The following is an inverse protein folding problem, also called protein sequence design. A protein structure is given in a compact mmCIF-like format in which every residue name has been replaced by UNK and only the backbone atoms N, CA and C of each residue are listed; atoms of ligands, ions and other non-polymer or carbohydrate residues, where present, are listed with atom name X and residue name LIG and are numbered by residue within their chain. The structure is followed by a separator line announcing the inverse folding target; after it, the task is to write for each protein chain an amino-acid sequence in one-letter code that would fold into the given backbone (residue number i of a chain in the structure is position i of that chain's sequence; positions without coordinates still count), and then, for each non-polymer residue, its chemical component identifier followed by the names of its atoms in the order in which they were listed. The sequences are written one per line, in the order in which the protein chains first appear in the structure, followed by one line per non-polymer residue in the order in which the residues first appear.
data_IF_903234915230
#
_entry.id   IF_903234915230
#
_cell.length_a   1.000
_cell.length_b   1.000
_cell.length_c   1.000
_cell.angle_alpha   90.00
_cell.angle_beta   90.00
_cell.angle_gamma   90.00
#
_symmetry.space_group_name_H-M   'P 1'
#
loop_
_entity.id
_entity.type
_entity.pdbx_description
1 polymer ?
#
# COMPACT_ATOMS: atom_id res chain seq x y z
N UNK A 1 34.27 -9.71 -22.36
CA UNK A 1 34.23 -11.17 -22.02
C UNK A 1 32.64 -11.33 -21.10
N UNK A 2 31.77 -12.14 -21.43
CA UNK A 2 30.47 -11.73 -20.80
C UNK A 2 30.21 -12.91 -20.15
N UNK A 3 30.36 -13.11 -18.54
CA UNK A 3 30.46 -14.17 -17.85
C UNK A 3 29.12 -14.59 -17.64
N UNK A 4 28.84 -15.88 -17.82
CA UNK A 4 27.90 -16.77 -17.78
C UNK A 4 27.32 -16.68 -16.90
N UNK A 5 26.05 -16.79 -16.93
CA UNK A 5 24.71 -16.67 -15.72
C UNK A 5 25.37 -17.92 -14.50
N UNK A 6 26.00 -18.77 -14.88
CA UNK A 6 26.54 -19.98 -13.99
C UNK A 6 27.33 -19.60 -13.15
N UNK A 7 28.65 -18.12 -13.82
CA UNK A 7 29.86 -17.80 -12.97
C UNK A 7 28.66 -16.90 -11.72
N UNK A 8 27.57 -16.96 -11.43
CA UNK A 8 26.96 -15.73 -10.90
C UNK A 8 26.09 -16.40 -9.74
N UNK A 9 26.49 -17.53 -9.32
CA UNK A 9 25.22 -18.67 -8.77
C UNK A 9 25.78 -18.45 -7.26
N UNK A 10 26.46 -18.00 -6.69
CA UNK A 10 27.19 -17.64 -5.30
C UNK A 10 28.39 -18.31 -4.65
N UNK A 11 28.82 -19.32 -5.84
CA UNK A 11 30.40 -19.88 -6.33
C UNK A 11 30.83 -18.62 -6.43
N UNK A 12 32.46 -18.62 -5.27
CA UNK A 12 33.24 -18.25 -6.03
C UNK A 12 34.13 -17.60 -6.97
N UNK A 13 33.86 -16.25 -7.76
CA UNK A 13 34.08 -15.93 -9.09
C UNK A 13 35.35 -15.87 -9.32
N UNK A 14 35.65 -17.09 -10.62
CA UNK A 14 37.36 -17.26 -10.96
C UNK A 14 38.68 -16.19 -10.12
N UNK A 15 38.08 -14.99 -9.91
CA UNK A 15 38.98 -13.89 -10.40
C UNK A 15 39.24 -13.59 -8.10
N UNK A 16 38.31 -13.99 -7.77
CA UNK A 16 37.98 -14.07 -6.26
C UNK A 16 39.09 -14.36 -5.33
N UNK A 17 39.83 -14.84 -5.94
CA UNK A 17 41.15 -15.81 -5.25
C UNK A 17 42.09 -15.11 -5.53
N UNK A 18 42.34 -14.82 -6.32
CA UNK A 18 43.55 -13.87 -7.19
C UNK A 18 44.38 -13.13 -6.55
N UNK A 19 43.78 -12.27 -5.98
CA UNK A 19 43.94 -11.70 -4.21
C UNK A 19 43.65 -11.36 -2.96
N UNK A 20 44.28 -11.01 -1.72
CA UNK A 20 43.74 -10.86 -0.98
C UNK A 20 42.50 -9.68 -0.87
N UNK A 21 42.90 -8.38 -2.03
CA UNK A 21 41.46 -7.91 -2.34
C UNK A 21 40.67 -8.24 -2.87
N UNK A 22 40.73 -9.18 -3.78
CA UNK A 22 39.18 -9.73 -4.48
C UNK A 22 39.06 -10.71 -3.65
N UNK A 23 39.56 -11.14 -2.95
CA UNK A 23 38.90 -12.15 -2.02
C UNK A 23 38.03 -11.39 -0.79
N UNK A 24 38.63 -10.13 -0.43
CA UNK A 24 37.44 -9.17 1.03
C UNK A 24 36.78 -8.76 -0.24
N UNK A 25 37.07 -7.94 -1.29
CA UNK A 25 35.63 -7.74 -2.14
C UNK A 25 34.27 -8.61 -2.31
N UNK A 26 34.98 -9.50 -2.30
CA UNK A 26 33.85 -11.11 -2.99
C UNK A 26 33.30 -11.01 -1.87
N UNK A 27 34.12 -10.71 -0.81
CA UNK A 27 33.27 -11.21 0.75
C UNK A 27 32.11 -9.96 0.89
N UNK A 28 32.37 -9.00 0.69
CA UNK A 28 32.24 -7.23 1.00
C UNK A 28 30.23 -7.53 0.27
N UNK A 29 30.80 -7.95 -1.65
CA UNK A 29 29.71 -7.94 -2.32
C UNK A 29 28.46 -8.95 -1.87
N UNK A 30 28.90 -10.47 -1.36
CA UNK A 30 28.52 -11.63 -0.60
C UNK A 30 27.36 -11.05 0.57
N UNK A 31 27.89 -10.47 1.22
CA UNK A 31 27.56 -9.71 2.53
C UNK A 31 26.33 -8.81 2.11
N UNK A 32 26.24 -7.94 1.06
CA UNK A 32 25.08 -6.98 0.63
C UNK A 32 24.56 -7.33 0.11
N UNK A 33 25.00 -8.62 -0.83
CA UNK A 33 23.47 -9.17 -2.00
C UNK A 33 23.04 -9.94 -1.11
N UNK A 34 23.45 -11.02 -0.09
CA UNK A 34 22.73 -12.14 0.42
C UNK A 34 21.59 -11.34 1.84
N UNK A 35 22.61 -10.15 2.69
CA UNK A 35 22.16 -10.10 4.04
C UNK A 35 22.05 -8.57 4.28
N UNK A 36 21.78 -7.69 2.91
CA UNK A 36 21.01 -6.32 2.93
C UNK A 36 19.59 -6.43 2.20
N UNK A 37 18.31 -6.68 2.99
CA UNK A 37 17.63 -6.39 2.59
C UNK A 37 16.94 -4.92 2.54
N UNK A 38 16.84 -4.52 1.25
CA UNK A 38 16.56 -2.94 1.01
C UNK A 38 14.13 -2.46 0.89
N UNK A 39 14.24 -3.53 -0.10
CA UNK A 39 13.04 -3.41 -0.44
C UNK A 39 12.92 -4.24 -1.22
N UNK A 40 11.79 -4.86 -1.49
CA UNK A 40 11.35 -6.37 -2.09
C UNK A 40 9.39 -6.82 -2.78
N UNK A 41 9.43 -7.13 -3.23
CA UNK A 41 7.82 -7.21 -3.27
C UNK A 41 7.06 -8.77 -3.29
N UNK A 42 6.16 -8.65 -2.47
CA UNK A 42 5.29 -9.63 -2.03
C UNK A 42 4.27 -9.56 -2.27
N UNK A 43 3.27 -10.27 -1.89
CA UNK A 43 1.59 -11.37 -2.03
C UNK A 43 1.20 -10.99 -0.60
N UNK A 44 0.54 -10.36 -0.35
CA UNK A 44 -0.42 -10.35 1.25
C UNK A 44 -1.31 -11.83 0.73
N UNK A 45 -0.95 -12.60 2.22
CA UNK A 45 -1.66 -14.16 2.21
C UNK A 45 -2.98 -13.70 3.21
N UNK A 46 -2.98 -12.69 4.35
CA UNK A 46 -3.75 -12.31 4.75
C UNK A 46 -3.47 -10.92 5.95
N UNK A 47 -4.60 -10.53 6.52
CA UNK A 47 -4.93 -9.26 6.95
C UNK A 47 -5.41 -9.25 8.17
N UNK A 48 -5.06 -8.72 9.16
CA UNK A 48 -5.24 -8.26 10.31
C UNK A 48 -5.43 -6.68 10.67
N UNK A 49 -7.09 -6.12 10.78
CA UNK A 49 -6.93 -4.74 10.51
C UNK A 49 -6.61 -4.60 11.86
N UNK A 50 -6.43 -3.10 12.28
CA UNK A 50 -6.44 -2.61 14.14
C UNK A 50 -7.37 -2.44 14.13
N UNK A 51 -7.53 -2.60 15.74
CA UNK A 51 -8.53 -2.09 16.28
C UNK A 51 -9.37 -0.49 15.92
N UNK A 52 -10.95 -0.28 15.65
CA UNK A 52 -10.82 0.65 16.23
C UNK A 52 -10.33 1.76 14.41
N UNK A 53 -10.53 1.08 13.60
CA UNK A 53 -10.27 1.79 11.88
C UNK A 53 -8.19 2.73 12.36
N UNK A 54 -7.88 1.59 13.55
CA UNK A 54 -6.14 1.99 13.46
C UNK A 54 -5.58 1.41 12.47
N UNK A 55 -4.60 1.74 11.63
CA UNK A 55 -3.79 0.54 10.59
C UNK A 55 -3.92 -0.59 11.40
N UNK A 56 -3.54 -1.62 10.44
CA UNK A 56 -2.70 -3.19 10.87
C UNK A 56 -2.14 -3.68 10.85
N UNK A 57 -1.70 -4.87 10.58
CA UNK A 57 -0.31 -5.60 9.74
C UNK A 57 -0.93 -6.45 9.20
N UNK A 58 -0.27 -6.99 7.75
CA UNK A 58 -0.48 -8.25 7.03
C UNK A 58 0.71 -9.55 7.19
N UNK A 59 0.47 -10.16 6.61
CA UNK A 59 1.42 -11.62 6.71
C UNK A 59 1.82 -11.59 4.57
N UNK A 60 3.09 -11.53 4.74
CA UNK A 60 3.29 -11.63 3.24
C UNK A 60 4.43 -12.47 3.03
N UNK A 61 4.39 -12.75 1.85
CA UNK A 61 5.14 -13.75 1.10
C UNK A 61 5.99 -13.01 -0.06
N UNK A 62 7.23 -13.30 -0.14
CA UNK A 62 7.89 -12.65 -0.74
C UNK A 62 7.73 -13.46 -2.17
N UNK A 63 7.70 -12.35 -3.51
CA UNK A 63 7.74 -12.84 -5.03
C UNK A 63 8.58 -13.35 -5.58
N UNK A 64 10.14 -12.69 -5.13
CA UNK A 64 11.43 -13.43 -5.69
C UNK A 64 11.81 -13.86 -4.78
N UNK A 65 12.45 -15.51 -5.21
CA UNK A 65 12.16 -16.46 -4.41
C UNK A 65 14.07 -16.21 -4.68
N UNK A 66 14.72 -16.83 -3.29
CA UNK A 66 16.15 -17.65 -3.41
C UNK A 66 16.07 -18.85 -4.29
N UNK A 67 17.18 -18.88 -4.62
CA UNK A 67 17.50 -19.55 -5.99
C UNK A 67 18.93 -20.46 -4.85
N UNK A 68 18.63 -22.12 -5.27
CA UNK A 68 19.83 -22.60 -4.97
C UNK A 68 21.74 -22.53 -6.14
N UNK A 69 22.43 -23.41 -5.27
CA UNK A 69 23.47 -23.58 -6.61
C UNK A 69 23.43 -23.65 -8.01
N UNK A 70 21.96 -24.99 -7.98
CA UNK A 70 21.76 -25.46 -9.32
C UNK A 70 20.88 -24.52 -9.71
N UNK A 71 20.55 -23.12 -9.46
CA UNK A 71 20.04 -22.78 -9.79
C UNK A 71 18.27 -22.52 -9.36
N UNK A 72 17.66 -23.59 -8.73
CA UNK A 72 16.37 -23.93 -8.51
C UNK A 72 15.94 -23.04 -7.40
N UNK A 73 14.44 -22.62 -8.20
CA UNK A 73 13.90 -21.64 -6.83
C UNK A 73 13.51 -22.66 -5.68
N UNK A 74 14.26 -21.70 -4.36
CA UNK A 74 13.90 -22.37 -3.44
C UNK A 74 12.38 -21.55 -2.70
N UNK A 75 11.44 -22.83 -2.33
CA UNK A 75 10.14 -22.03 -1.29
C UNK A 75 10.36 -20.64 -0.29
N UNK A 76 9.90 -19.71 -0.56
CA UNK A 76 9.49 -18.71 0.39
C UNK A 76 8.69 -18.65 1.42
N UNK A 77 9.13 -18.48 2.62
CA UNK A 77 7.91 -18.68 3.61
C UNK A 77 7.35 -17.43 3.98
N UNK A 78 5.96 -17.10 4.17
CA UNK A 78 5.14 -16.05 4.70
C UNK A 78 6.08 -15.20 5.79
N UNK A 79 5.92 -13.90 5.83
CA UNK A 79 6.75 -13.02 6.71
C UNK A 79 5.29 -12.74 7.55
N UNK A 80 5.32 -13.13 8.72
CA UNK A 80 4.02 -12.64 9.91
C UNK A 80 4.17 -10.94 10.30
N UNK A 81 3.12 -10.50 10.46
CA UNK A 81 2.88 -9.31 11.14
C UNK A 81 3.33 -7.77 10.53
N UNK A 82 3.73 -7.46 9.36
CA UNK A 82 4.23 -6.53 8.87
C UNK A 82 2.95 -5.41 8.48
N UNK A 83 3.24 -4.29 9.35
CA UNK A 83 2.67 -2.97 9.60
C UNK A 83 2.49 -2.38 7.82
N UNK A 84 1.32 -2.19 7.19
CA UNK A 84 1.21 -1.32 6.39
C UNK A 84 1.14 0.31 6.47
N UNK A 85 1.35 1.32 5.64
CA UNK A 85 1.24 2.62 5.91
C UNK A 85 -0.16 2.23 5.35
N UNK A 86 -0.79 3.95 5.86
CA UNK A 86 -1.69 4.26 5.50
C UNK A 86 -1.35 5.74 4.93
N UNK A 87 -2.60 6.62 3.88
CA UNK A 87 -2.27 8.24 4.28
C UNK A 87 -2.58 9.05 5.00
N UNK A 88 -2.22 8.88 6.17
CA UNK A 88 -2.77 9.75 7.54
C UNK A 88 -1.78 10.62 8.08
N UNK A 89 -2.70 11.91 8.20
CA UNK A 89 -1.87 12.85 9.15
C UNK A 89 -2.81 13.38 9.85
N UNK A 90 -2.27 13.30 11.52
CA UNK A 90 -3.11 13.73 12.63
C UNK A 90 -4.54 12.75 12.63
N UNK A 91 -5.60 13.32 12.77
CA UNK A 91 -6.94 12.38 12.82
C UNK A 91 -7.42 12.30 11.50
N UNK A 92 -6.72 12.88 10.48
CA UNK A 92 -7.47 12.82 8.77
C UNK A 92 -6.73 11.60 8.03
N UNK A 93 -7.58 10.58 7.50
CA UNK A 93 -6.82 9.70 6.54
C UNK A 93 -7.90 9.77 5.41
N UNK A 94 -7.25 8.92 4.57
CA UNK A 94 -7.56 7.39 3.27
C UNK A 94 -7.42 6.37 3.85
N UNK A 95 -8.33 5.98 4.22
CA UNK A 95 -8.57 4.56 4.63
C UNK A 95 -8.98 3.60 3.43
N UNK A 96 -7.52 2.90 2.89
CA UNK A 96 -7.54 1.75 2.02
C UNK A 96 -6.55 0.60 2.30
N UNK A 97 -7.80 -0.17 2.59
CA UNK A 97 -7.18 -1.60 3.32
C UNK A 97 -6.36 -2.50 2.45
N UNK A 98 -5.27 -3.33 2.36
CA UNK A 98 -4.80 -4.48 1.60
C UNK A 98 -5.65 -5.64 1.72
N UNK A 99 -5.81 -6.58 0.85
CA UNK A 99 -6.59 -7.83 1.07
C UNK A 99 -5.65 -8.97 0.39
N UNK A 100 -5.99 -9.66 0.99
CA UNK A 100 -5.44 -11.64 0.17
C UNK A 100 -5.40 -11.37 -1.27
N UNK A 101 -3.79 -11.34 -1.72
CA UNK A 101 -3.55 -11.43 -3.33
C UNK A 101 -2.89 -10.07 -3.98
N UNK A 102 -2.73 -9.36 -2.96
CA UNK A 102 -2.52 -7.62 -3.50
C UNK A 102 -0.96 -8.27 -3.62
N UNK A 103 -0.42 -7.98 -3.98
CA UNK A 103 1.18 -7.39 -4.17
C UNK A 103 1.34 -6.14 -4.17
N UNK A 104 2.63 -6.28 -3.18
CA UNK A 104 3.06 -5.22 -1.94
C UNK A 104 4.30 -5.24 -2.34
N UNK A 105 4.78 -3.43 -2.07
CA UNK A 105 5.86 -2.78 -2.17
C UNK A 105 6.51 -3.01 -0.04
N UNK A 106 7.20 -3.50 -0.10
CA UNK A 106 8.00 -3.74 1.48
C UNK A 106 9.31 -2.80 1.21
N UNK A 107 9.52 -1.88 2.28
CA UNK A 107 10.78 -1.56 2.64
C UNK A 107 11.28 -1.57 3.98
N UNK A 108 12.52 -2.95 3.98
CA UNK A 108 13.23 -3.57 5.03
C UNK A 108 13.95 -1.81 5.99
N UNK A 109 13.63 -1.94 7.20
CA UNK A 109 14.16 -1.14 8.37
C UNK A 109 15.74 -1.49 8.51
N UNK A 110 16.16 -0.47 8.92
CA UNK A 110 17.85 -0.76 8.94
C UNK A 110 17.78 -1.66 10.50
N UNK A 111 16.97 -1.47 11.33
CA UNK A 111 17.39 -2.24 12.86
C UNK A 111 15.44 -2.70 13.00
N UNK A 112 15.92 -3.59 13.80
CA UNK A 112 14.43 -4.49 14.52
C UNK A 112 13.45 -3.67 15.05
N UNK A 113 12.77 -3.48 14.56
CA UNK A 113 11.20 -2.30 14.77
C UNK A 113 10.05 -3.20 15.91
N UNK A 114 10.29 -4.50 15.98
CA UNK A 114 9.33 -4.96 17.09
C UNK A 114 8.99 -4.33 18.22
N UNK A 115 10.02 -3.69 19.00
CA UNK A 115 9.51 -2.47 19.87
C UNK A 115 9.03 -1.35 19.30
N UNK A 116 8.27 -0.99 18.10
CA UNK A 116 7.67 0.34 17.82
C UNK A 116 6.38 0.12 17.01
N UNK A 117 5.44 -0.01 18.29
CA UNK A 117 3.89 -0.41 18.10
C UNK A 117 3.57 0.78 18.42
N UNK A 118 1.95 0.36 18.36
CA UNK A 118 0.83 1.75 18.14
C UNK A 118 1.22 2.52 19.12
N UNK A 119 1.02 3.91 19.26
CA UNK A 119 1.27 5.03 20.29
C UNK A 119 2.57 5.20 20.80
N UNK A 120 3.81 4.53 19.97
CA UNK A 120 5.08 4.90 20.33
C UNK A 120 5.25 5.81 19.89
N UNK A 121 6.09 7.10 20.94
CA UNK A 121 6.22 8.14 20.60
C UNK A 121 7.75 9.15 21.01
N UNK A 122 8.56 8.18 21.63
CA UNK A 122 9.86 7.78 21.56
C UNK A 122 10.80 7.00 21.16
N UNK A 123 11.93 7.29 20.99
CA UNK A 123 13.33 6.45 20.55
C UNK A 123 12.97 5.18 21.71
N UNK A 124 12.62 3.48 21.08
CA UNK A 124 12.58 2.74 21.69
C UNK A 124 14.20 1.95 21.29
N UNK A 125 14.53 0.47 21.77
CA UNK A 125 16.10 0.22 21.39
C UNK A 125 15.35 -0.74 20.83
N UNK A 126 16.12 -1.61 20.09
CA UNK A 126 16.25 -2.56 18.69
C UNK A 126 15.09 -3.41 19.53
N UNK A 127 15.05 -4.44 18.76
CA UNK A 127 14.09 -6.09 19.90
C UNK A 127 15.14 -6.78 19.58
N UNK A 128 16.12 -6.67 18.75
CA UNK A 128 16.81 -7.47 18.44
C UNK A 128 18.28 -6.99 17.81
N UNK A 129 19.32 -7.62 17.62
CA UNK A 129 20.57 -7.20 16.68
C UNK A 129 20.55 -7.46 15.01
N UNK A 130 19.08 -7.67 14.51
CA UNK A 130 18.74 -8.22 13.23
C UNK A 130 19.12 -6.99 12.75
N UNK A 131 19.37 -6.62 11.53
CA UNK A 131 19.89 -5.51 10.36
C UNK A 131 19.40 -5.65 8.73
N UNK A 132 18.48 -5.14 8.39
CA UNK A 132 17.98 -5.19 6.83
C UNK A 132 17.02 -6.40 6.94
N UNK A 133 16.46 -7.00 7.61
CA UNK A 133 15.93 -7.88 7.71
C UNK A 133 14.31 -8.34 7.15
N UNK A 134 13.59 -9.15 6.67
CA UNK A 134 12.54 -8.77 5.70
C UNK A 134 11.77 -8.79 6.54
N UNK A 135 11.49 -8.95 8.11
CA UNK A 135 10.65 -9.47 9.27
C UNK A 135 10.44 -8.16 9.92
N UNK A 136 11.48 -6.70 9.68
CA UNK A 136 11.62 -5.61 10.17
C UNK A 136 10.98 -4.75 9.00
N UNK A 137 10.02 -5.04 8.02
CA UNK A 137 9.69 -4.26 7.11
C UNK A 137 8.53 -3.63 7.34
N UNK A 138 8.32 -2.73 6.34
CA UNK A 138 7.05 -2.36 6.26
C UNK A 138 5.96 -2.23 5.25
N UNK A 139 5.30 -2.28 4.95
CA UNK A 139 4.31 -2.06 3.36
C UNK A 139 4.14 -0.80 3.26
N UNK A 140 4.41 -0.52 2.21
CA UNK A 140 4.63 1.14 1.80
C UNK A 140 3.18 1.31 0.57
N UNK A 141 3.28 0.33 0.61
CA UNK A 141 2.02 0.46 -0.95
C UNK A 141 1.58 -0.85 -1.89
N UNK A 142 0.92 -0.70 -3.04
CA UNK A 142 0.52 -1.47 -3.87
C UNK A 142 1.05 -1.20 -5.30
N UNK A 143 1.64 -2.80 -5.94
CA UNK A 143 2.43 -2.79 -7.58
C UNK A 143 1.92 -4.26 -8.17
N UNK A 144 1.78 -2.99 -9.41
CA UNK A 144 1.25 -4.17 -10.40
C UNK A 144 -0.14 -4.43 -10.21
N UNK A 145 -0.94 -3.35 -9.68
CA UNK A 145 -2.52 -3.84 -8.86
C UNK A 145 -3.50 -4.00 -10.63
N UNK A 146 -4.56 -4.96 -10.15
CA UNK A 146 -5.79 -4.54 -11.05
C UNK A 146 -5.95 -3.67 -11.19
N UNK A 147 -6.94 -3.33 -12.23
CA UNK A 147 -7.92 -2.44 -12.52
C UNK A 147 -9.22 -1.79 -11.31
N UNK A 148 -9.03 -0.58 -10.99
CA UNK A 148 -9.71 -0.66 -9.72
C UNK A 148 -11.21 -0.62 -10.05
N UNK A 149 -12.13 -1.12 -9.47
CA UNK A 149 -13.47 -0.83 -9.52
C UNK A 149 -13.72 0.40 -9.09
N UNK A 150 -13.76 0.53 -7.76
CA UNK A 150 -13.75 1.70 -6.95
C UNK A 150 -12.69 2.42 -6.94
N UNK A 151 -12.83 4.36 -7.42
CA UNK A 151 -11.70 5.00 -7.36
C UNK A 151 -11.89 6.35 -7.21
N UNK A 152 -11.06 7.55 -7.06
CA UNK A 152 -10.62 8.69 -7.23
C UNK A 152 -10.20 8.94 -8.11
N UNK A 153 -10.43 9.10 -9.38
CA UNK A 153 -9.19 10.11 -10.70
C UNK A 153 -9.17 11.17 -10.98
N UNK A 154 -7.96 11.99 -10.22
CA UNK A 154 -7.91 12.87 -10.96
C UNK A 154 -6.69 13.38 -12.60
N UNK A 155 -7.88 13.74 -13.23
CA UNK A 155 -7.70 13.81 -14.98
C UNK A 155 -6.44 15.03 -15.32
N UNK A 156 -5.69 14.74 -16.26
CA UNK A 156 -4.90 15.77 -16.85
C UNK A 156 -5.57 16.90 -16.92
N UNK A 157 -7.21 16.99 -17.73
CA UNK A 157 -8.19 18.14 -18.09
C UNK A 157 -8.70 18.51 -16.89
N UNK A 158 -8.03 18.51 -15.42
CA UNK A 158 -8.26 19.36 -14.62
C UNK A 158 -9.62 18.06 -13.85
N UNK A 159 -10.30 17.72 -14.06
CA UNK A 159 -11.74 16.99 -13.97
C UNK A 159 -11.15 15.88 -12.32
N UNK A 160 -12.28 15.74 -11.08
CA UNK A 160 -12.04 14.74 -10.34
C UNK A 160 -13.49 13.63 -11.08
N UNK A 161 -12.92 12.55 -10.68
CA UNK A 161 -14.11 11.12 -11.45
C UNK A 161 -13.93 10.38 -9.78
N UNK A 162 -14.70 10.27 -9.23
CA UNK A 162 -15.54 9.13 -8.56
C UNK A 162 -16.10 8.18 -8.51
N UNK A 163 -16.24 6.90 -8.73
CA UNK A 163 -16.60 5.61 -9.02
C UNK A 163 -16.46 4.53 -7.83
N UNK A 164 -17.89 4.44 -7.60
CA UNK A 164 -18.28 3.72 -6.41
C UNK A 164 -19.17 2.74 -6.62
N UNK A 165 -19.58 1.65 -7.20
CA UNK A 165 -20.56 0.63 -7.45
C UNK A 165 -21.48 0.44 -6.94
N UNK A 166 -20.95 0.37 -5.56
CA UNK A 166 -22.00 -0.03 -4.69
C UNK A 166 -22.45 0.90 -3.95
N UNK A 167 -22.40 2.07 -3.98
CA UNK A 167 -22.58 3.46 -3.35
C UNK A 167 -21.49 4.52 -2.20
N UNK A 168 -22.19 5.47 -2.35
CA UNK A 168 -21.65 6.67 -2.04
C UNK A 168 -22.20 7.38 -1.19
N UNK A 169 -21.80 7.67 0.20
CA UNK A 169 -22.23 7.86 1.13
C UNK A 169 -21.38 9.47 1.70
N UNK A 170 -22.10 10.55 1.44
CA UNK A 170 -21.56 11.66 2.17
C UNK A 170 -21.89 12.30 3.94
N UNK A 171 -21.39 11.99 4.79
CA UNK A 171 -21.95 12.28 6.11
C UNK A 171 -21.21 13.82 6.41
N UNK A 172 -21.67 14.22 7.42
CA UNK A 172 -21.42 15.81 8.28
C UNK A 172 -22.34 15.86 9.08
N UNK A 173 -21.50 16.57 10.20
CA UNK A 173 -22.42 17.33 11.62
C UNK A 173 -22.85 18.46 11.01
N UNK A 174 -21.84 19.01 9.95
CA UNK A 174 -21.91 20.78 9.48
C UNK A 174 -22.63 20.68 7.85
N UNK A 175 -22.83 21.73 7.48
CA UNK A 175 -23.13 22.05 6.36
C UNK A 175 -22.67 21.77 5.40
N UNK A 176 -23.06 21.60 4.37
CA UNK A 176 -22.64 20.88 2.81
C UNK A 176 -22.94 22.06 2.33
N UNK A 177 -22.21 22.59 1.31
CA UNK A 177 -22.23 23.80 0.11
C UNK A 177 -21.64 22.77 -1.29
N UNK A 178 -22.72 23.24 -2.24
CA UNK A 178 -22.29 22.53 -3.57
C UNK A 178 -22.19 23.99 -4.11
N UNK A 179 -21.18 24.81 -4.75
CA UNK A 179 -21.04 25.63 -5.70
C UNK A 179 -20.54 25.49 -7.95
N UNK A 180 -21.38 25.64 -7.91
CA UNK A 180 -21.23 24.95 -9.61
C UNK A 180 -21.07 26.65 -10.34
N UNK A 181 -20.16 26.97 -11.39
CA UNK A 181 -20.12 27.86 -12.09
C UNK A 181 -20.83 27.27 -13.40
N UNK A 182 -21.46 26.45 -13.59
CA UNK A 182 -22.47 25.93 -14.36
C UNK A 182 -23.29 25.05 -14.01
N UNK A 183 -24.31 24.26 -14.90
CA UNK A 183 -24.94 23.69 -14.60
C UNK A 183 -25.08 22.52 -13.18
N UNK A 184 -25.64 21.96 -12.17
CA UNK A 184 -25.56 20.83 -11.21
C UNK A 184 -26.51 19.85 -11.76
N UNK A 185 -26.15 18.72 -12.49
CA UNK A 185 -27.40 17.98 -12.75
C UNK A 185 -27.39 16.30 -11.76
N UNK A 186 -28.82 16.11 -11.19
CA UNK A 186 -28.67 14.67 -10.46
C UNK A 186 -29.58 13.87 -11.39
N UNK A 187 -29.14 13.01 -11.66
CA UNK A 187 -29.65 11.77 -12.14
C UNK A 187 -29.69 10.80 -11.76
N UNK A 188 -30.84 10.08 -11.02
CA UNK A 188 -31.66 9.03 -9.92
C UNK A 188 -32.71 8.47 -10.43
N UNK A 189 -33.31 7.17 -10.38
CA UNK A 189 -34.72 6.82 -10.52
C UNK A 189 -35.65 7.96 -9.73
N UNK A 190 -34.87 7.73 -8.22
CA UNK A 190 -35.66 9.00 -7.31
C UNK A 190 -34.71 9.32 -6.97
N UNK A 191 -35.41 10.72 -6.15
CA UNK A 191 -34.66 11.97 -5.55
C UNK A 191 -35.39 12.17 -4.44
N UNK A 192 -34.47 11.64 -2.90
CA UNK A 192 -35.56 12.19 -1.73
C UNK A 192 -34.47 13.39 -1.21
N UNK A 193 -35.30 14.55 -0.83
CA UNK A 193 -35.15 15.20 0.29
C UNK A 193 -36.12 14.86 1.44
N UNK A 194 -35.37 14.88 2.89
CA UNK A 194 -36.00 15.00 3.84
C UNK A 194 -35.36 16.32 4.47
N UNK A 195 -36.27 17.43 4.83
CA UNK A 195 -35.99 18.47 5.04
C UNK A 195 -36.42 19.62 5.65
N UNK A 196 -36.56 19.50 6.25
CA UNK A 196 -38.23 20.80 7.22
C UNK A 196 -38.54 22.02 6.33
N UNK A 197 -37.19 22.18 5.57
CA UNK A 197 -37.70 23.54 4.55
C UNK A 197 -36.84 23.31 2.93
N UNK A 198 -37.43 23.43 2.10
CA UNK A 198 -36.53 23.69 0.89
C UNK A 198 -37.32 24.94 0.47
N UNK A 199 -35.76 25.63 0.27
CA UNK A 199 -35.78 26.99 -0.62
C UNK A 199 -35.17 27.10 -1.75
N UNK A 200 -35.82 27.40 -2.75
CA UNK A 200 -35.37 27.79 -4.79
C UNK A 200 -35.84 29.39 -4.65
N UNK A 201 -34.68 29.78 -5.25
CA UNK A 201 -34.62 31.49 -5.72
C UNK A 201 -35.30 31.43 -7.35
N UNK A 202 -34.79 30.49 -8.02
CA UNK A 202 -35.55 30.49 -9.48
C UNK A 202 -36.78 29.44 -10.11
N UNK A 203 -37.08 29.97 -11.10
CA UNK A 203 -38.19 28.83 -11.69
C UNK A 203 -38.00 27.14 -11.21
N UNK A 204 -38.92 26.59 -10.99
CA UNK A 204 -39.15 25.24 -10.85
C UNK A 204 -40.04 25.07 -12.13
N UNK A 205 -39.02 23.70 -12.70
CA UNK A 205 -40.05 23.44 -14.16
C UNK A 205 -40.01 21.72 -13.43
N UNK A 206 -41.51 21.32 -13.96
CA UNK A 206 -41.68 20.35 -13.84
C UNK A 206 -42.04 19.12 -14.37
N UNK A 207 -41.82 18.12 -15.53
CA UNK A 207 -42.81 17.54 -16.32
C UNK A 207 -43.95 16.67 -16.32
N UNK A 208 -43.82 16.91 -14.56
CA UNK A 208 -45.12 15.70 -13.54
C UNK A 208 -46.12 16.49 -13.06
N UNK A 209 -46.70 15.51 -11.90
CA UNK A 209 -47.36 16.17 -11.15
C UNK A 209 -46.75 16.25 -9.63
N UNK A 210 -47.11 17.67 -9.08
CA UNK A 210 -47.25 17.81 -8.12
C UNK A 210 -47.81 17.85 -6.94
N UNK A 211 -47.74 16.75 -5.69
CA UNK A 211 -48.23 16.50 -5.08
C UNK A 211 -48.43 17.10 -3.17
N UNK A 212 -49.07 18.24 -3.20
CA UNK A 212 -48.77 18.64 -2.00
C UNK A 212 -49.35 18.23 -0.88
N UNK A 213 -49.47 18.19 0.26
CA UNK A 213 -50.42 18.41 1.69
C UNK A 213 -51.05 19.31 2.17
#
# INVERSE_FOLDING_TARGET
MELSNEDRRGLQRAGAAASEYNATMFAVEEVLNSDVNTAWVGVVDSVQTGSGESSGVANVTPLVAHTDADGQSLPMSSIPALPYTRVQYGIAALIIEPVPGDRVACVSCKDDISNVGPGVTRPQRPGSYRKFDQSDSVIVGAVHTKVPEVFIRITQDKKIYIKAPAGYTLETDAAVEIKAGGTVTVKAPRVEIDAPKVHMTGDLDVDGHIHGN
#
